data_IF_368318682863
#
_entry.id   IF_368318682863
#
_cell.length_a   1.000
_cell.length_b   1.000
_cell.length_c   1.000
_cell.angle_alpha   90.00
_cell.angle_beta   90.00
_cell.angle_gamma   90.00
#
_symmetry.space_group_name_H-M   'P 1'
#
loop_
_entity.id
_entity.type
_entity.pdbx_description
1 polymer ?
#
# COMPACT_ATOMS: atom_id res chain seq x y z
N UNK A 1 -0.17 10.87 -0.94
CA UNK A 1 -1.15 11.99 -0.09
C UNK A 1 -2.17 10.43 1.04
N UNK A 2 -1.65 10.41 1.41
CA UNK A 2 -2.22 9.16 2.56
C UNK A 2 -1.39 8.26 3.81
N UNK A 3 -1.97 8.08 4.55
CA UNK A 3 -1.07 6.96 5.89
C UNK A 3 -2.25 6.16 5.76
N UNK A 4 -1.42 4.88 5.64
CA UNK A 4 -2.09 3.32 6.15
C UNK A 4 -1.72 3.24 7.88
N UNK A 5 -2.26 2.97 8.44
CA UNK A 5 -2.32 2.46 9.67
C UNK A 5 -2.08 0.77 9.95
N UNK A 6 -1.42 0.03 10.03
CA UNK A 6 -1.24 -1.11 9.94
C UNK A 6 -0.39 -1.70 11.03
N UNK A 7 -1.29 -2.45 12.30
CA UNK A 7 -0.69 -2.96 13.37
C UNK A 7 0.23 -1.93 14.38
N UNK A 8 -1.17 -0.56 14.22
CA UNK A 8 -0.52 0.53 15.26
C UNK A 8 0.39 1.48 14.56
N UNK A 9 1.41 1.25 13.40
CA UNK A 9 2.67 1.94 12.70
C UNK A 9 2.08 2.41 11.54
N UNK A 10 2.03 3.89 11.30
CA UNK A 10 2.04 4.66 10.13
C UNK A 10 2.92 4.71 8.93
N UNK A 11 2.24 4.22 7.79
CA UNK A 11 2.99 4.21 6.51
C UNK A 11 2.26 5.19 5.80
N UNK A 12 3.23 6.67 5.14
CA UNK A 12 3.00 6.96 4.45
C UNK A 12 3.25 6.96 3.03
N UNK A 13 2.36 7.58 1.86
CA UNK A 13 2.23 7.18 1.01
C UNK A 13 1.88 7.32 -0.08
N UNK A 14 2.30 7.60 -1.73
CA UNK A 14 1.54 8.52 -2.90
C UNK A 14 0.07 7.45 -3.28
N UNK A 15 -0.79 8.34 -3.04
CA UNK A 15 -2.02 7.63 -3.79
C UNK A 15 -1.60 7.62 -5.51
N UNK A 16 -1.49 8.46 -5.51
CA UNK A 16 -0.76 8.62 -7.52
C UNK A 16 -0.03 6.93 -7.83
N UNK A 17 0.99 6.99 -7.26
CA UNK A 17 1.80 5.85 -7.36
C UNK A 17 0.67 4.52 -7.19
N UNK A 18 0.53 4.49 -6.02
CA UNK A 18 -0.48 2.99 -5.72
C UNK A 18 -1.67 2.79 -6.73
N UNK A 19 -2.46 4.05 -7.22
CA UNK A 19 -3.30 4.12 -8.40
C UNK A 19 -2.92 3.69 -9.84
N UNK A 20 -1.19 3.99 -10.18
CA UNK A 20 -0.78 4.00 -11.25
C UNK A 20 -0.81 2.01 -11.35
N UNK A 21 -0.21 1.84 -10.06
CA UNK A 21 0.50 0.41 -10.17
C UNK A 21 -0.63 -0.62 -9.65
N UNK A 22 -1.89 -0.10 -9.00
CA UNK A 22 -2.78 -1.20 -8.67
C UNK A 22 -4.24 -0.60 -8.80
N UNK A 23 -4.91 -1.40 -9.48
CA UNK A 23 -6.83 -1.23 -10.04
C UNK A 23 -7.40 -0.95 -8.94
N UNK A 24 -6.85 -1.76 -7.95
CA UNK A 24 -7.75 -1.34 -6.43
C UNK A 24 -7.45 -0.29 -6.07
N UNK A 25 -6.54 0.21 -6.00
CA UNK A 25 -5.71 1.29 -5.47
C UNK A 25 -6.34 2.92 -6.33
N UNK A 26 -6.89 2.54 -7.42
CA UNK A 26 -7.31 3.54 -8.63
C UNK A 26 -8.78 3.69 -8.21
N UNK A 27 -9.42 2.42 -7.95
CA UNK A 27 -10.70 2.39 -7.50
C UNK A 27 -11.17 3.11 -6.43
N UNK A 28 -10.26 2.53 -5.62
CA UNK A 28 -9.67 3.28 -3.75
C UNK A 28 -10.24 4.96 -3.81
N UNK A 29 -8.93 5.62 -4.53
CA UNK A 29 -8.52 6.97 -4.41
C UNK A 29 -9.23 7.55 -5.38
N UNK A 30 -9.52 7.20 -6.93
CA UNK A 30 -10.30 7.59 -7.90
C UNK A 30 -11.46 7.34 -8.46
N UNK A 31 -11.90 6.46 -8.14
CA UNK A 31 -13.48 6.15 -7.88
C UNK A 31 -14.67 6.80 -8.55
N UNK A 32 -15.70 6.23 -8.45
CA UNK A 32 -17.25 7.49 -8.58
C UNK A 32 -17.24 8.05 -6.73
N UNK A 33 -16.50 7.11 -5.69
CA UNK A 33 -16.98 8.20 -4.95
C UNK A 33 -15.75 9.09 -4.52
N UNK A 34 -15.75 10.23 -4.01
CA UNK A 34 -14.91 11.32 -3.40
C UNK A 34 -14.15 10.46 -2.58
N UNK A 35 -12.99 10.49 -2.44
CA UNK A 35 -11.43 9.69 -1.30
C UNK A 35 -11.49 10.69 -0.25
N UNK A 36 -12.39 11.43 0.53
CA UNK A 36 -11.93 11.97 1.65
C UNK A 36 -10.99 11.49 3.03
N UNK A 37 -10.40 10.55 3.02
CA UNK A 37 -9.92 9.96 4.06
C UNK A 37 -8.25 10.03 3.85
N UNK A 38 -7.61 10.85 5.00
CA UNK A 38 -6.32 10.79 4.14
C UNK A 38 -5.72 9.40 5.70
N UNK A 39 -6.28 8.41 6.36
CA UNK A 39 -5.81 7.74 7.47
C UNK A 39 -6.48 6.28 7.25
N UNK A 40 -6.13 5.22 6.50
CA UNK A 40 -7.07 4.41 6.79
C UNK A 40 -6.25 3.17 7.29
N UNK A 41 -7.25 2.42 8.17
CA UNK A 41 -6.75 1.36 9.09
C UNK A 41 -6.81 0.12 8.04
N UNK A 42 -5.70 -0.89 8.43
CA UNK A 42 -5.93 -2.13 7.90
C UNK A 42 -5.56 -3.17 8.98
N UNK A 43 -6.81 -3.91 9.65
CA UNK A 43 -6.61 -4.85 10.37
C UNK A 43 -6.28 -5.88 9.83
N UNK A 44 -6.30 -6.53 9.09
CA UNK A 44 -6.29 -8.02 8.05
C UNK A 44 -4.98 -8.06 7.48
N UNK A 45 -4.13 -7.28 7.66
CA UNK A 45 -2.66 -7.35 7.11
C UNK A 45 -1.46 -7.17 8.08
N UNK A 46 -0.61 -7.84 8.04
CA UNK A 46 0.67 -7.35 9.31
C UNK A 46 1.23 -6.13 8.54
N UNK A 47 1.85 -5.39 9.10
CA UNK A 47 2.91 -4.31 8.62
C UNK A 47 3.90 -4.85 7.87
N UNK A 48 4.32 -6.00 7.82
CA UNK A 48 5.31 -6.78 7.38
C UNK A 48 4.95 -7.02 5.95
N UNK A 49 4.15 -7.60 5.66
CA UNK A 49 3.21 -7.67 4.48
C UNK A 49 2.89 -6.90 3.77
N UNK A 50 2.39 -5.73 4.21
CA UNK A 50 2.01 -4.38 3.62
C UNK A 50 3.02 -3.77 3.24
N UNK A 51 4.32 -3.90 3.92
CA UNK A 51 5.34 -2.88 3.48
C UNK A 51 5.72 -3.88 2.48
N UNK A 52 6.37 -5.15 2.56
CA UNK A 52 6.76 -6.03 1.30
C UNK A 52 5.72 -5.68 -0.10
N UNK A 53 4.85 -5.12 -0.05
CA UNK A 53 3.17 -5.15 -0.94
C UNK A 53 3.89 -3.64 -1.48
N UNK A 54 4.06 -2.64 -0.82
CA UNK A 54 4.56 -1.07 -1.45
C UNK A 54 5.89 -1.21 -1.64
N UNK A 55 6.43 -1.75 -0.98
CA UNK A 55 8.11 -1.97 -1.64
C UNK A 55 8.05 -2.51 -3.38
N UNK A 56 7.17 -3.53 -3.08
CA UNK A 56 7.09 -4.07 -4.78
C UNK A 56 6.37 -2.81 -6.10
N UNK A 57 5.51 -2.24 -5.38
CA UNK A 57 4.89 -1.39 -6.52
C UNK A 57 6.10 0.31 -6.31
N UNK A 58 6.77 0.69 -5.57
CA UNK A 58 7.71 1.62 -5.68
C UNK A 58 9.10 1.09 -6.12
N UNK A 59 9.26 0.14 -6.37
CA UNK A 59 10.90 -0.48 -6.65
C UNK A 59 10.49 -2.01 -7.66
N UNK A 60 9.76 -1.99 -8.84
CA UNK A 60 8.99 -2.65 -9.64
C UNK A 60 10.34 -4.26 -10.20
N UNK A 61 11.53 -3.11 -10.03
CA UNK A 61 12.77 -3.71 -10.87
C UNK A 61 13.45 -4.18 -9.71
N UNK A 62 13.33 -4.54 -8.36
CA UNK A 62 13.56 -4.93 -7.57
C UNK A 62 13.56 -6.82 -7.58
N UNK A 63 14.87 -7.49 -7.71
CA UNK A 63 15.20 -8.86 -7.39
C UNK A 63 14.53 -9.36 -6.14
N UNK A 64 13.12 -10.21 -6.39
CA UNK A 64 12.87 -10.75 -5.85
C UNK A 64 13.70 -11.89 -5.15
N UNK A 65 14.00 -11.64 -3.96
CA UNK A 65 14.83 -12.60 -3.14
C UNK A 65 14.31 -13.52 -1.96
N UNK A 66 14.85 -14.68 -2.34
CA UNK A 66 13.97 -15.60 -0.97
C UNK A 66 13.82 -15.00 0.50
N UNK A 67 13.95 -14.15 0.53
CA UNK A 67 13.85 -13.38 1.92
C UNK A 67 12.25 -13.11 2.35
N UNK A 68 11.79 -13.16 1.28
CA UNK A 68 10.38 -12.62 1.37
C UNK A 68 9.55 -13.58 1.10
N UNK A 69 9.60 -14.71 1.01
CA UNK A 69 8.18 -15.68 0.89
C UNK A 69 8.84 -16.86 2.01
N UNK A 70 9.04 -16.44 3.16
CA UNK A 70 9.53 -17.47 4.39
C UNK A 70 9.54 -16.44 5.82
N UNK A 71 9.16 -15.26 5.91
CA UNK A 71 8.79 -14.54 7.18
C UNK A 71 7.11 -14.34 7.55
#
# INVERSE_FOLDING_TARGET
DVIFVVEGKKLHSSTQILAHASSYFLKLFYGSRVFEEKEIVLSDVSSEEFTAALEMIYDPDRAVTESTVLS
#
